data_IF_254548052254
#
_entry.id   IF_254548052254
#
_cell.length_a   1.000
_cell.length_b   1.000
_cell.length_c   1.000
_cell.angle_alpha   90.00
_cell.angle_beta   90.00
_cell.angle_gamma   90.00
#
_symmetry.space_group_name_H-M   'P 1'
#
loop_
_entity.id
_entity.type
_entity.pdbx_description
1 polymer ?
#
# COMPACT_ATOMS: atom_id res chain seq x y z
N UNK A 1 -2.48 -5.38 -2.48
CA UNK A 1 -0.79 -5.09 -2.42
C UNK A 1 -0.27 -4.32 -2.91
N UNK A 2 0.72 -3.86 -2.18
CA UNK A 2 1.91 -2.56 -3.02
C UNK A 2 2.88 -3.11 -3.63
N UNK A 3 2.65 -2.85 -5.54
CA UNK A 3 3.43 -3.33 -6.35
C UNK A 3 4.52 -1.77 -7.14
N UNK A 4 5.07 -2.30 -7.85
CA UNK A 4 6.17 -1.48 -8.56
C UNK A 4 5.87 -1.65 -10.07
N UNK A 5 5.46 -2.00 -10.79
CA UNK A 5 6.27 -2.28 -12.28
C UNK A 5 7.11 -1.25 -13.34
N UNK A 6 8.51 -1.54 -13.20
CA UNK A 6 9.00 -0.84 -14.40
C UNK A 6 9.45 -1.84 -15.55
N UNK A 7 8.38 -1.55 -16.43
CA UNK A 7 8.16 -1.98 -17.77
C UNK A 7 9.32 -0.79 -18.91
N UNK A 8 10.00 -0.52 -18.38
CA UNK A 8 11.40 0.37 -19.38
C UNK A 8 11.85 -0.49 -19.00
N UNK A 9 12.42 -1.05 -18.01
CA UNK A 9 13.55 -1.81 -18.10
C UNK A 9 13.69 -3.49 -18.78
N UNK A 10 11.90 -3.86 -19.04
CA UNK A 10 12.00 -4.39 -20.34
C UNK A 10 12.40 -4.44 -21.35
N UNK A 11 12.91 -5.41 -22.60
CA UNK A 11 13.06 -4.66 -23.59
C UNK A 11 12.17 -3.71 -24.65
N UNK A 12 10.98 -4.62 -24.51
CA UNK A 12 10.18 -4.12 -25.52
C UNK A 12 9.28 -2.71 -24.47
N UNK A 13 9.70 -2.36 -23.48
CA UNK A 13 9.41 -0.95 -22.71
C UNK A 13 10.52 -0.24 -22.70
N UNK A 14 11.76 -0.29 -23.09
CA UNK A 14 12.66 0.65 -23.04
C UNK A 14 12.18 1.97 -24.80
N UNK A 15 11.16 1.03 -25.48
CA UNK A 15 10.84 1.61 -26.84
C UNK A 15 10.11 2.74 -26.51
N UNK A 16 9.04 2.43 -25.45
CA UNK A 16 7.52 3.06 -25.52
C UNK A 16 8.43 4.27 -24.28
N UNK A 17 9.53 4.03 -23.08
CA UNK A 17 10.23 5.23 -23.02
C UNK A 17 10.24 6.32 -23.54
N UNK A 18 10.79 6.12 -24.25
CA UNK A 18 10.92 7.08 -25.56
C UNK A 18 9.95 8.17 -26.15
N UNK A 19 9.52 7.14 -26.52
CA UNK A 19 7.68 7.92 -26.93
C UNK A 19 7.19 8.43 -26.50
N UNK A 20 6.77 8.39 -24.84
CA UNK A 20 6.16 8.59 -23.31
C UNK A 20 6.78 9.42 -22.86
N UNK A 21 7.87 9.78 -22.84
CA UNK A 21 8.89 10.87 -22.35
C UNK A 21 8.87 12.17 -23.12
N UNK A 22 8.39 13.23 -22.00
CA UNK A 22 8.54 14.40 -23.20
C UNK A 22 9.84 15.29 -22.48
N UNK A 23 9.81 17.06 -22.69
CA UNK A 23 10.21 17.74 -21.58
C UNK A 23 10.07 17.77 -20.38
N UNK A 24 8.88 16.91 -20.17
CA UNK A 24 8.56 17.42 -18.45
C UNK A 24 8.87 16.42 -17.99
N UNK A 25 9.74 15.10 -18.12
CA UNK A 25 9.72 14.22 -17.33
C UNK A 25 9.71 12.73 -17.72
N UNK A 26 9.75 11.54 -17.11
CA UNK A 26 9.32 10.25 -17.70
C UNK A 26 7.92 10.12 -17.69
N UNK A 27 7.31 9.27 -18.25
CA UNK A 27 6.04 9.08 -18.21
C UNK A 27 5.83 8.16 -16.69
N UNK A 28 4.71 8.04 -15.93
CA UNK A 28 4.41 7.57 -14.97
C UNK A 28 2.84 7.01 -14.98
N UNK A 29 1.96 6.42 -15.23
CA UNK A 29 1.03 5.54 -14.66
C UNK A 29 0.61 5.25 -12.98
N UNK A 30 0.32 5.70 -12.38
CA UNK A 30 -0.79 5.56 -10.82
C UNK A 30 -1.94 4.92 -11.17
N UNK A 31 -1.72 3.42 -10.95
CA UNK A 31 -3.34 2.75 -11.20
C UNK A 31 -3.67 1.98 -9.78
N UNK A 32 -5.09 2.33 -9.49
CA UNK A 32 -5.73 1.47 -8.38
C UNK A 32 -6.80 0.66 -9.26
N UNK A 33 -7.65 -0.49 -8.84
CA UNK A 33 -8.54 -1.14 -8.88
C UNK A 33 -8.38 -2.26 -8.46
N UNK A 34 -9.97 -3.34 -8.57
CA UNK A 34 -9.94 -4.48 -7.63
C UNK A 34 -8.96 -5.87 -8.66
N UNK A 35 -8.67 -5.47 -9.98
CA UNK A 35 -7.65 -6.37 -10.20
C UNK A 35 -6.14 -6.51 -9.84
N UNK A 36 -5.97 -7.69 -9.90
CA UNK A 36 -4.57 -8.19 -9.40
C UNK A 36 -3.21 -7.14 -10.36
N UNK A 37 -3.57 -7.29 -11.58
CA UNK A 37 -2.98 -7.13 -12.70
C UNK A 37 -3.54 -6.42 -13.46
N UNK A 38 -3.23 -5.36 -14.37
CA UNK A 38 -3.64 -5.11 -15.93
C UNK A 38 -3.84 -6.70 -16.50
N UNK A 39 -5.42 -6.76 -17.16
CA UNK A 39 -5.19 -7.72 -18.33
C UNK A 39 -4.76 -7.99 -19.46
N UNK A 40 -3.73 -8.65 -20.21
CA UNK A 40 -3.45 -8.65 -21.48
C UNK A 40 -3.62 -9.40 -21.87
N UNK A 41 -3.42 -9.75 -23.46
CA UNK A 41 -3.63 -11.14 -24.26
C UNK A 41 -2.38 -12.35 -23.42
N UNK A 42 -0.98 -11.58 -23.43
CA UNK A 42 -0.05 -12.27 -22.22
C UNK A 42 -0.24 -12.92 -21.07
N UNK A 43 -1.51 -11.78 -20.28
CA UNK A 43 -1.72 -12.11 -19.02
C UNK A 43 -2.80 -12.76 -19.02
N UNK A 44 -4.27 -12.97 -19.59
CA UNK A 44 -5.00 -14.27 -19.88
C UNK A 44 -4.76 -15.32 -19.57
N UNK A 45 -3.42 -16.11 -19.28
CA UNK A 45 -3.14 -17.71 -19.45
C UNK A 45 -3.04 -17.65 -17.99
N UNK A 46 -3.08 -16.37 -17.17
CA UNK A 46 -3.00 -17.05 -15.53
C UNK A 46 -4.23 -16.40 -14.81
N UNK A 47 -4.92 -17.50 -14.14
CA UNK A 47 -6.24 -17.25 -13.56
C UNK A 47 -6.61 -16.18 -12.81
N UNK A 48 -5.46 -16.08 -11.68
CA UNK A 48 -5.61 -15.00 -10.63
C UNK A 48 -5.87 -13.96 -11.14
N UNK A 49 -5.45 -13.43 -12.33
CA UNK A 49 -5.51 -11.88 -13.21
C UNK A 49 -7.11 -12.03 -13.93
N UNK A 50 -7.80 -12.99 -13.55
CA UNK A 50 -8.89 -12.83 -14.31
C UNK A 50 -9.88 -12.44 -13.25
N UNK A 51 -11.04 -11.93 -13.63
CA UNK A 51 -11.99 -12.29 -12.80
C UNK A 51 -13.46 -11.99 -13.84
N UNK A 52 -14.20 -13.05 -14.03
CA UNK A 52 -15.25 -12.99 -14.37
C UNK A 52 -16.50 -12.31 -13.74
N UNK A 53 -17.03 -11.60 -14.92
CA UNK A 53 -18.86 -10.78 -14.50
C UNK A 53 -19.75 -12.16 -14.59
N UNK A 54 -20.37 -12.57 -13.84
CA UNK A 54 -21.49 -13.63 -14.02
C UNK A 54 -22.69 -12.52 -14.83
N UNK A 55 -23.85 -12.91 -14.63
CA UNK A 55 -24.91 -12.40 -15.20
C UNK A 55 -25.41 -11.84 -13.67
N UNK A 56 -25.57 -10.49 -13.84
CA UNK A 56 -26.31 -9.87 -12.38
C UNK A 56 -25.42 -9.63 -11.79
N UNK A 57 -23.90 -9.61 -11.87
CA UNK A 57 -23.03 -9.57 -11.18
C UNK A 57 -23.21 -7.49 -10.99
N UNK A 58 -22.46 -7.40 -9.70
CA UNK A 58 -22.25 -5.83 -9.09
C UNK A 58 -21.23 -6.02 -8.64
N UNK A 59 -20.56 -4.72 -9.01
CA UNK A 59 -19.44 -4.53 -7.78
C UNK A 59 -19.46 -3.03 -7.52
N UNK A 60 -18.56 -2.42 -6.58
CA UNK A 60 -18.11 -1.00 -6.44
C UNK A 60 -17.32 -1.36 -5.29
N UNK A 61 -15.85 -0.06 -5.39
CA UNK A 61 -14.87 0.34 -5.02
C UNK A 61 -15.00 1.53 -4.47
N UNK A 62 -14.14 1.88 -3.72
CA UNK A 62 -13.56 3.00 -3.40
C UNK A 62 -12.08 3.56 -3.49
N UNK A 63 -12.40 4.07 -4.28
CA UNK A 63 -10.62 5.26 -4.66
C UNK A 63 -10.63 6.28 -3.64
N UNK A 64 -9.45 6.34 -3.24
CA UNK A 64 -9.31 7.78 -2.76
C UNK A 64 -7.72 8.32 -3.05
N UNK A 65 -7.26 9.27 -3.84
CA UNK A 65 -6.24 10.02 -3.82
C UNK A 65 -5.69 11.19 -3.23
N UNK A 66 -5.21 11.20 -2.90
CA UNK A 66 -4.91 12.32 -2.16
C UNK A 66 -3.07 12.80 -2.12
N UNK A 67 -2.11 14.11 -1.44
CA UNK A 67 -0.94 14.04 -1.69
C UNK A 67 -0.62 13.72 -0.29
N UNK A 68 0.79 13.08 -0.11
CA UNK A 68 1.23 13.08 1.08
C UNK A 68 2.25 14.02 0.76
N UNK A 69 2.33 14.83 2.32
CA UNK A 69 3.26 15.54 2.47
C UNK A 69 4.70 15.25 3.79
N UNK A 70 5.82 15.61 3.81
CA UNK A 70 6.42 15.72 4.76
C UNK A 70 6.39 14.42 5.85
N UNK A 71 6.36 13.06 5.32
CA UNK A 71 6.63 12.26 6.12
C UNK A 71 7.83 11.10 5.63
N UNK A 72 8.47 11.45 4.43
CA UNK A 72 9.27 10.71 4.28
C UNK A 72 9.21 9.07 3.96
N UNK A 73 7.93 8.99 4.43
CA UNK A 73 7.38 7.41 3.67
C UNK A 73 6.16 7.18 4.58
N UNK A 74 5.50 6.06 3.72
CA UNK A 74 4.12 5.29 4.54
C UNK A 74 4.37 4.11 4.93
N UNK A 75 4.31 4.22 6.31
CA UNK A 75 3.94 2.67 7.27
C UNK A 75 2.33 2.49 6.93
N UNK A 76 1.29 3.45 6.75
CA UNK A 76 0.15 2.65 6.89
C UNK A 76 -0.82 3.81 6.52
N UNK A 77 -1.91 3.28 5.62
CA UNK A 77 -2.75 4.34 5.57
C UNK A 77 -4.20 3.90 6.31
N UNK A 78 -4.66 5.17 7.15
CA UNK A 78 -6.07 4.81 7.61
C UNK A 78 -6.99 5.89 6.50
N UNK A 79 -8.35 5.97 7.73
CA UNK A 79 -9.10 6.75 6.80
C UNK A 79 -8.80 8.44 7.02
N UNK A 80 -8.30 8.72 7.92
CA UNK A 80 -8.38 10.17 8.39
C UNK A 80 -6.91 10.59 7.40
N UNK A 81 -6.24 9.68 7.24
CA UNK A 81 -4.80 10.16 6.53
C UNK A 81 -3.77 8.89 6.90
N UNK A 82 -2.33 9.32 6.28
CA UNK A 82 -1.26 8.39 6.21
C UNK A 82 0.22 8.97 7.54
N UNK A 83 0.13 7.34 8.00
CA UNK A 83 0.97 7.38 8.98
C UNK A 83 2.21 7.02 9.13
N UNK A 84 3.40 7.05 9.27
CA UNK A 84 4.60 6.75 8.81
C UNK A 84 5.40 6.70 10.47
N UNK A 85 6.28 5.58 10.66
CA UNK A 85 7.22 5.21 11.83
C UNK A 85 8.63 4.77 11.28
N UNK A 86 9.17 6.15 11.97
CA UNK A 86 10.86 5.59 11.76
C UNK A 86 11.60 5.67 12.62
N UNK A 87 12.40 4.46 12.75
CA UNK A 87 12.88 3.73 13.87
C UNK A 87 14.01 3.93 13.80
N UNK A 88 14.70 4.26 14.70
CA UNK A 88 16.46 4.45 15.04
C UNK A 88 17.24 4.15 15.99
N UNK A 89 18.49 4.18 15.95
CA UNK A 89 18.82 3.95 17.22
C UNK A 89 18.37 4.67 18.39
N UNK A 90 18.12 5.56 18.39
CA UNK A 90 17.31 6.46 19.84
C UNK A 90 16.10 6.19 20.24
N UNK A 91 15.25 5.29 19.11
CA UNK A 91 13.80 5.56 19.58
C UNK A 91 13.26 5.60 18.00
N UNK A 92 11.43 5.98 18.47
CA UNK A 92 10.70 5.92 17.31
C UNK A 92 10.20 7.39 16.75
N UNK A 93 10.01 8.06 15.61
CA UNK A 93 9.77 9.02 15.19
C UNK A 93 8.53 8.66 14.69
N UNK A 94 7.22 8.93 15.15
CA UNK A 94 5.99 9.19 14.68
C UNK A 94 5.69 10.54 13.64
N UNK A 95 5.19 10.05 12.01
CA UNK A 95 4.65 11.23 11.34
C UNK A 95 3.26 10.83 10.87
N UNK A 96 2.50 11.99 10.82
CA UNK A 96 1.25 11.69 10.20
C UNK A 96 1.05 13.24 9.60
N UNK A 97 0.54 12.46 7.91
CA UNK A 97 -0.44 13.38 6.83
C UNK A 97 -1.98 13.42 7.00
N UNK A 98 -2.50 14.33 7.90
CA UNK A 98 -4.11 14.42 7.63
C UNK A 98 -4.01 14.39 5.74
N UNK A 99 -5.88 13.86 5.47
CA UNK A 99 -6.56 14.39 4.45
C UNK A 99 -7.82 15.04 4.71
N UNK A 100 -7.99 15.59 5.53
CA UNK A 100 -8.85 16.24 6.25
C UNK A 100 -8.58 16.91 7.60
N UNK A 101 -9.36 18.26 7.72
CA UNK A 101 -8.93 18.73 8.85
C UNK A 101 -9.03 18.09 10.18
N UNK A 102 -8.14 18.15 11.29
CA UNK A 102 -8.39 16.87 12.09
C UNK A 102 -8.44 18.36 13.50
N UNK A 103 -9.45 18.24 14.42
CA UNK A 103 -9.31 18.60 15.70
C UNK A 103 -9.64 17.74 16.83
N UNK A 104 -8.42 16.45 16.84
CA UNK A 104 -8.69 15.18 17.96
C UNK A 104 -7.60 15.16 18.30
N UNK A 105 -7.56 13.91 19.66
CA UNK A 105 -6.64 13.58 20.08
C UNK A 105 -5.59 12.55 19.42
N UNK A 106 -4.26 13.29 19.52
CA UNK A 106 -3.42 11.84 18.70
C UNK A 106 -3.04 11.17 20.10
N UNK A 107 -3.31 9.86 19.98
CA UNK A 107 -2.96 9.26 21.35
C UNK A 107 -1.86 7.63 20.69
N UNK A 108 -0.94 7.66 21.93
CA UNK A 108 0.32 6.66 21.51
C UNK A 108 0.34 5.72 22.34
N UNK A 109 0.01 4.27 22.44
CA UNK A 109 0.25 3.46 23.15
C UNK A 109 2.14 2.66 22.92
N UNK A 110 2.32 2.11 23.49
CA UNK A 110 3.42 1.09 23.62
C UNK A 110 3.29 -0.09 24.75
N UNK A 111 3.54 -1.22 24.46
CA UNK A 111 3.26 -2.34 24.79
C UNK A 111 2.04 -2.57 25.72
N UNK A 112 1.06 -1.74 25.09
CA UNK A 112 -0.49 -1.07 26.07
C UNK A 112 -0.53 -0.03 26.83
N UNK A 113 0.58 0.73 26.90
CA UNK A 113 0.42 1.37 28.10
C UNK A 113 1.07 3.16 27.32
N UNK A 114 -0.62 4.20 27.53
CA UNK A 114 -0.40 5.38 27.12
C UNK A 114 1.04 5.84 27.12
N UNK A 115 1.88 6.42 26.30
CA UNK A 115 2.83 7.51 26.25
C UNK A 115 2.46 8.68 25.77
N UNK A 116 1.26 9.04 24.94
CA UNK A 116 1.00 10.15 24.85
C UNK A 116 -0.22 10.08 24.25
N UNK A 117 -0.99 11.58 24.18
CA UNK A 117 -2.36 11.59 24.20
C UNK A 117 -2.69 13.36 23.98
N UNK A 118 -1.88 13.75 23.05
CA UNK A 118 -2.23 14.91 22.61
C UNK A 118 -3.25 15.67 21.24
N UNK A 119 -3.68 16.96 22.49
CA UNK A 119 -5.25 17.64 21.34
C UNK A 119 -4.05 17.82 20.24
N UNK A 120 -4.13 17.31 19.38
CA UNK A 120 -4.15 17.90 17.48
C UNK A 120 -4.58 19.04 16.93
N UNK A 121 -4.41 19.86 16.32
CA UNK A 121 -5.25 20.97 14.89
C UNK A 121 -4.80 21.15 13.97
N UNK A 122 -4.90 20.04 12.84
CA UNK A 122 -4.51 20.22 11.72
C UNK A 122 -4.73 20.46 10.48
N UNK A 123 -4.47 21.02 9.06
CA UNK A 123 -5.08 20.93 8.11
C UNK A 123 -4.75 19.84 7.27
N UNK A 124 -4.89 19.34 6.07
CA UNK A 124 -4.62 18.97 5.02
C UNK A 124 -3.53 19.66 4.49
N UNK A 125 -2.06 18.68 4.23
CA UNK A 125 -0.93 19.10 3.43
C UNK A 125 0.30 19.70 4.80
N UNK A 126 -0.32 19.59 6.07
CA UNK A 126 0.30 19.92 7.20
C UNK A 126 0.90 18.28 7.89
N UNK A 127 2.02 18.20 8.62
CA UNK A 127 2.43 17.29 8.85
C UNK A 127 2.97 17.11 10.59
N UNK A 128 2.45 16.11 11.15
CA UNK A 128 2.72 15.84 12.25
C UNK A 128 3.86 14.82 12.41
N UNK A 129 4.83 15.42 13.64
CA UNK A 129 5.90 15.00 13.80
C UNK A 129 6.30 15.13 15.15
N UNK A 130 6.78 13.94 15.79
CA UNK A 130 6.82 13.57 17.54
C UNK A 130 7.37 12.43 17.51
N UNK A 131 8.77 12.96 18.31
CA UNK A 131 9.80 11.30 18.92
C UNK A 131 9.50 10.99 19.95
N UNK A 132 9.82 9.52 20.19
CA UNK A 132 9.58 8.79 21.36
C UNK A 132 11.13 8.01 21.12
N UNK A 133 11.45 8.34 22.74
CA UNK A 133 12.80 7.87 23.01
C UNK A 133 12.50 6.63 23.51
N UNK A 134 13.86 5.47 22.81
CA UNK A 134 14.08 4.16 23.82
C UNK A 134 12.41 3.43 23.27
N UNK A 135 11.69 3.50 22.42
CA UNK A 135 11.26 2.65 21.76
C UNK A 135 12.18 2.04 20.32
N UNK A 136 11.71 0.69 20.33
CA UNK A 136 11.90 0.06 19.46
C UNK A 136 11.09 -1.12 18.10
N UNK A 137 11.56 -1.38 17.45
CA UNK A 137 10.71 -1.77 16.24
C UNK A 137 10.01 -3.43 16.78
N UNK A 138 10.52 -3.88 17.81
CA UNK A 138 9.92 -5.28 18.40
C UNK A 138 8.29 -4.91 19.73
N UNK A 139 8.96 -3.65 19.90
CA UNK A 139 7.76 -3.06 20.79
C UNK A 139 6.34 -2.88 20.08
N UNK A 140 5.08 -3.14 20.75
CA UNK A 140 3.90 -3.16 20.62
C UNK A 140 3.11 -2.21 20.63
N UNK A 141 3.21 -1.15 19.46
CA UNK A 141 2.76 0.28 18.80
C UNK A 141 1.12 0.15 18.33
N UNK A 142 0.28 1.06 19.18
CA UNK A 142 -0.54 1.52 18.64
C UNK A 142 -1.24 2.85 18.29
N UNK A 143 -1.39 3.48 17.39
CA UNK A 143 -1.76 4.89 17.10
C UNK A 143 -3.09 5.36 17.04
N UNK A 144 -3.77 6.25 17.33
CA UNK A 144 -5.19 6.64 17.77
C UNK A 144 -5.32 8.15 17.65
N UNK A 145 -6.01 8.54 16.23
CA UNK A 145 -6.67 9.40 16.18
C UNK A 145 -8.13 9.67 16.74
N UNK A 146 -8.66 10.53 17.82
CA UNK A 146 -9.81 10.51 18.69
C UNK A 146 -10.42 9.07 18.91
N UNK A 147 -10.95 8.21 18.21
CA UNK A 147 -11.43 6.92 17.83
C UNK A 147 -11.03 6.12 16.82
N UNK A 148 -9.99 6.57 15.59
CA UNK A 148 -9.37 5.83 15.05
C UNK A 148 -8.69 5.34 15.42
N UNK A 149 -8.08 3.80 15.11
CA UNK A 149 -7.17 3.21 14.73
C UNK A 149 -6.27 3.72 14.18
N UNK A 150 -5.53 4.16 13.74
CA UNK A 150 -4.27 4.33 12.47
C UNK A 150 -3.17 3.63 12.32
N UNK A 151 -2.86 2.96 13.52
CA UNK A 151 -2.26 1.91 13.05
C UNK A 151 -1.87 0.63 14.32
N UNK A 152 -1.43 -0.63 14.27
CA UNK A 152 -1.24 -1.20 15.51
C UNK A 152 -0.01 -1.98 14.15
N UNK A 153 1.04 -2.70 15.28
CA UNK A 153 2.20 -3.65 14.75
C UNK A 153 1.42 -5.22 15.16
N UNK A 154 0.34 -5.22 15.98
CA UNK A 154 -0.27 -6.30 15.72
C UNK A 154 -1.05 -6.59 14.79
N UNK A 155 -1.26 -5.64 13.84
CA UNK A 155 -2.57 -6.09 12.43
C UNK A 155 -1.06 -6.34 11.41
N UNK A 156 -1.71 -7.29 11.57
CA UNK A 156 -1.24 -8.62 10.22
C UNK A 156 -2.06 -8.02 8.51
N UNK A 157 -1.29 -7.05 8.09
CA UNK A 157 -1.60 -6.61 7.06
C UNK A 157 -1.59 -7.94 5.88
N UNK A 158 -1.84 -9.22 5.87
CA UNK A 158 -2.62 -10.10 4.98
C UNK A 158 -2.46 -9.29 3.68
N UNK A 159 -2.15 -9.79 2.09
CA UNK A 159 -2.93 -10.07 1.44
C UNK A 159 -2.89 -10.75 1.06
N UNK A 160 -4.22 -11.64 0.94
CA UNK A 160 -5.08 -12.72 0.61
C UNK A 160 -4.60 -12.88 -0.79
N UNK A 161 -3.81 -13.82 -1.77
CA UNK A 161 -3.69 -14.06 -2.65
C UNK A 161 -4.26 -15.03 -3.26
N UNK A 162 -5.05 -14.96 -4.16
CA UNK A 162 -5.68 -16.00 -5.00
C UNK A 162 -5.60 -17.49 -4.49
N UNK A 163 -5.68 -18.11 -4.86
CA UNK A 163 -5.42 -19.77 -4.16
C UNK A 163 -4.50 -19.65 -5.78
N UNK A 164 -3.68 -20.32 -5.14
CA UNK A 164 -3.05 -21.40 -6.75
C UNK A 164 -3.34 -22.31 -6.85
N UNK A 165 -3.92 -22.95 -8.33
CA UNK A 165 -3.84 -24.15 -8.14
C UNK A 165 -3.07 -25.18 -7.77
N UNK A 166 -3.35 -26.18 -7.21
CA UNK A 166 -2.60 -26.96 -6.87
C UNK A 166 -1.78 -28.38 -7.74
N UNK A 167 -2.30 -28.02 -8.84
CA UNK A 167 -1.11 -29.11 -10.05
C UNK A 167 -1.93 -29.83 -9.69
N UNK A 168 -2.62 -30.39 -9.13
CA UNK A 168 -3.53 -32.19 -9.77
C UNK A 168 -4.14 -31.89 -10.98
N UNK A 169 -4.49 -31.35 -11.68
CA UNK A 169 -5.16 -31.73 -12.77
C UNK A 169 -4.05 -31.37 -14.09
N UNK A 170 -4.23 -31.76 -15.20
CA UNK A 170 -3.41 -31.68 -16.08
C UNK A 170 -3.54 -29.64 -16.65
N UNK A 171 -4.81 -29.42 -16.63
CA UNK A 171 -5.14 -27.65 -16.68
C UNK A 171 -4.60 -27.31 -15.41
N UNK A 172 -4.28 -27.18 -14.64
CA UNK A 172 -3.57 -26.93 -13.31
C UNK A 172 -1.78 -26.72 -13.43
N UNK A 173 -0.94 -27.91 -14.07
CA UNK A 173 -0.30 -27.61 -14.58
C UNK A 173 0.27 -26.97 -15.70
N UNK A 174 -0.65 -26.68 -16.94
CA UNK A 174 -0.70 -26.09 -17.93
C UNK A 174 -0.22 -24.86 -17.23
N UNK A 175 -1.24 -24.28 -16.79
CA UNK A 175 -1.43 -22.59 -15.60
C UNK A 175 -0.22 -22.72 -15.09
N UNK A 176 0.40 -23.47 -13.83
CA UNK A 176 1.70 -23.85 -13.55
C UNK A 176 2.73 -23.16 -14.30
N UNK A 177 2.78 -23.80 -15.35
CA UNK A 177 4.01 -23.86 -16.24
C UNK A 177 3.70 -22.39 -16.98
N UNK A 178 2.71 -22.12 -17.04
CA UNK A 178 2.22 -20.67 -17.91
C UNK A 178 3.01 -19.83 -16.93
N UNK A 179 2.87 -19.43 -14.92
CA UNK A 179 3.23 -18.70 -14.47
C UNK A 179 4.70 -18.28 -14.34
N UNK A 180 4.75 -19.80 -14.10
CA UNK A 180 6.64 -20.14 -14.29
C UNK A 180 7.42 -19.62 -14.92
N UNK A 181 6.77 -19.94 -16.28
CA UNK A 181 7.18 -19.37 -17.84
C UNK A 181 7.53 -17.43 -18.08
N UNK A 182 6.53 -16.79 -17.10
CA UNK A 182 6.21 -15.59 -17.03
C UNK A 182 7.25 -14.80 -15.65
N UNK A 183 6.98 -15.66 -15.00
CA UNK A 183 8.00 -14.57 -13.83
C UNK A 183 9.62 -15.60 -13.84
N UNK A 184 9.65 -15.97 -14.87
CA UNK A 184 10.81 -16.49 -14.72
C UNK A 184 12.57 -15.42 -15.33
N UNK A 185 12.62 -14.97 -13.95
CA UNK A 185 13.71 -13.85 -14.03
C UNK A 185 15.20 -14.24 -14.65
#
# INVERSE_FOLDING_TARGET
>A
GKKIFLWSQARNGAIWENLLTDTDGQYVEVQAGRMYNQNSFSSSRTPFKQTDFTPYYSDSWTERWFPVRGTDGVTRVAGPGTVHLKYSADGLNLLFSPIREIRENMKVTVNGKEISNDQIVMMPTETYNEEFSGIREDDEIEVYLGTDKLFSSADDFIVERPNRSEGNALEDLFILAGELEQFRS
#
